data_IF_589956420890
#
_entry.id   IF_589956420890
#
_cell.length_a   1.000
_cell.length_b   1.000
_cell.length_c   1.000
_cell.angle_alpha   90.00
_cell.angle_beta   90.00
_cell.angle_gamma   90.00
#
_symmetry.space_group_name_H-M   'P 1'
#
loop_
_entity.id
_entity.type
_entity.pdbx_description
1 polymer ?
#
# COMPACT_ATOMS: atom_id res chain seq x y z
N UNK A 1 -19.60 -15.42 73.42
CA UNK A 1 -18.43 -16.39 72.08
C UNK A 1 -17.09 -15.58 73.01
N UNK A 2 -16.70 -17.06 73.53
CA UNK A 2 -15.25 -16.57 74.26
C UNK A 2 -13.75 -16.85 73.53
N UNK A 3 -13.11 -15.68 73.44
CA UNK A 3 -12.01 -14.96 72.87
C UNK A 3 -10.81 -16.09 72.43
N UNK A 4 -11.03 -17.34 73.04
CA UNK A 4 -9.99 -18.55 72.83
C UNK A 4 -10.73 -19.07 71.64
N UNK A 5 -11.94 -19.62 71.59
CA UNK A 5 -12.28 -20.03 70.87
C UNK A 5 -12.21 -18.85 69.10
N UNK A 6 -12.07 -17.59 68.87
CA UNK A 6 -11.68 -16.69 67.77
C UNK A 6 -10.43 -17.01 67.50
N UNK A 7 -9.40 -17.22 68.43
CA UNK A 7 -7.85 -17.03 68.21
C UNK A 7 -7.98 -18.41 67.91
N UNK A 8 -8.49 -19.75 68.06
CA UNK A 8 -7.91 -21.01 67.21
C UNK A 8 -8.74 -20.91 65.90
N UNK A 9 -9.73 -20.01 65.78
CA UNK A 9 -9.81 -20.55 64.34
C UNK A 9 -9.17 -19.55 63.20
N UNK A 10 -8.59 -18.48 63.63
CA UNK A 10 -8.15 -17.81 62.51
C UNK A 10 -6.69 -17.75 62.62
N UNK A 11 -6.28 -18.92 63.55
CA UNK A 11 -5.00 -19.90 63.84
C UNK A 11 -5.06 -21.38 62.63
N UNK A 12 -6.09 -21.71 62.15
CA UNK A 12 -6.58 -22.48 61.34
C UNK A 12 -6.63 -22.22 59.85
N UNK A 13 -7.14 -20.85 60.17
CA UNK A 13 -7.45 -20.19 58.54
C UNK A 13 -6.29 -19.34 57.80
N UNK A 14 -5.20 -19.08 58.92
CA UNK A 14 -3.80 -18.96 58.87
C UNK A 14 -3.29 -20.27 57.92
N UNK A 15 -2.89 -21.60 58.91
CA UNK A 15 -2.12 -22.44 58.57
C UNK A 15 -3.01 -22.89 57.21
N UNK A 16 -4.22 -23.06 56.55
CA UNK A 16 -4.73 -23.83 55.58
C UNK A 16 -4.08 -22.63 54.15
N UNK A 17 -3.73 -21.19 54.54
CA UNK A 17 -3.83 -19.92 53.58
C UNK A 17 -1.72 -20.26 53.17
N UNK A 18 -1.67 -20.57 54.40
CA UNK A 18 0.25 -21.13 54.21
C UNK A 18 0.58 -22.01 53.17
N UNK A 19 -0.62 -23.23 52.67
CA UNK A 19 -0.43 -24.54 52.20
C UNK A 19 -0.50 -23.96 50.81
N UNK A 20 -1.26 -23.41 50.65
CA UNK A 20 -1.50 -22.33 49.05
C UNK A 20 -0.54 -21.82 47.97
N UNK A 21 0.66 -21.20 48.81
CA UNK A 21 0.98 -20.31 48.50
C UNK A 21 2.80 -21.19 47.74
N UNK A 22 2.69 -22.27 48.42
CA UNK A 22 4.12 -22.98 47.92
C UNK A 22 3.77 -23.95 46.60
N UNK A 23 2.85 -24.04 46.52
CA UNK A 23 2.50 -25.33 45.32
C UNK A 23 2.43 -24.91 44.05
N UNK A 24 2.71 -23.74 43.46
CA UNK A 24 2.50 -23.76 41.87
C UNK A 24 4.06 -22.42 41.04
N UNK A 25 5.38 -23.84 41.53
CA UNK A 25 6.21 -23.48 40.63
C UNK A 25 6.71 -24.57 40.16
N UNK A 26 5.70 -25.41 38.99
CA UNK A 26 5.88 -26.38 38.07
C UNK A 26 6.56 -25.45 36.74
N UNK A 27 8.10 -25.19 36.80
CA UNK A 27 8.11 -24.76 34.94
C UNK A 27 8.07 -25.68 34.47
N UNK A 28 6.91 -25.60 33.83
CA UNK A 28 7.07 -26.67 32.59
C UNK A 28 7.95 -25.50 31.40
N UNK A 29 9.09 -26.00 30.76
CA UNK A 29 9.68 -25.27 30.10
C UNK A 29 9.12 -25.90 28.70
N UNK A 30 8.44 -25.81 28.58
CA UNK A 30 7.59 -25.82 26.95
C UNK A 30 8.37 -25.19 25.96
N UNK A 31 8.88 -26.24 25.74
CA UNK A 31 9.90 -26.01 24.34
C UNK A 31 9.03 -24.87 22.82
N UNK A 32 8.76 -24.16 22.67
CA UNK A 32 8.11 -23.96 21.73
C UNK A 32 8.49 -24.51 20.15
N UNK A 33 7.19 -25.35 20.19
CA UNK A 33 7.08 -26.03 19.40
C UNK A 33 6.83 -25.70 17.88
N UNK A 34 8.43 -25.02 17.07
CA UNK A 34 8.31 -24.34 15.95
C UNK A 34 7.13 -24.76 15.16
N UNK A 35 5.98 -24.13 15.55
CA UNK A 35 4.94 -24.29 14.78
C UNK A 35 5.89 -23.36 13.42
N UNK A 36 5.99 -24.25 12.36
CA UNK A 36 5.96 -23.65 10.87
C UNK A 36 4.95 -22.32 10.77
N UNK A 37 5.17 -21.13 11.21
CA UNK A 37 4.19 -20.28 10.61
C UNK A 37 4.11 -20.68 9.22
N UNK A 38 3.09 -21.03 8.68
CA UNK A 38 3.12 -21.12 7.22
C UNK A 38 2.68 -19.60 6.66
N UNK A 39 3.58 -18.73 6.35
CA UNK A 39 3.43 -17.50 6.52
C UNK A 39 2.29 -17.48 4.67
N UNK A 40 1.27 -17.26 5.00
CA UNK A 40 -0.11 -17.59 4.40
C UNK A 40 0.49 -16.78 3.01
N UNK A 41 0.91 -17.01 2.40
CA UNK A 41 0.86 -16.11 0.73
C UNK A 41 -0.15 -15.41 0.60
N UNK A 42 -0.49 -14.39 1.32
CA UNK A 42 -1.47 -13.74 0.89
C UNK A 42 -1.40 -13.05 -0.19
N UNK A 43 -1.91 -13.88 -1.35
CA UNK A 43 -1.13 -12.33 -2.61
C UNK A 43 -1.62 -11.28 -2.04
N UNK A 44 -0.88 -10.56 -2.67
CA UNK A 44 -0.99 -9.23 -2.42
C UNK A 44 -1.98 -8.52 -3.10
N UNK A 45 -2.92 -8.21 -2.86
CA UNK A 45 -4.52 -7.83 -3.09
C UNK A 45 -4.24 -6.53 -4.14
N UNK A 46 -2.80 -6.08 -4.12
CA UNK A 46 -2.80 -4.79 -5.46
C UNK A 46 -1.36 -5.47 -6.33
N UNK A 47 -1.35 -6.66 -6.67
CA UNK A 47 -0.51 -7.11 -7.69
C UNK A 47 -1.56 -8.20 -8.86
N UNK A 48 -1.87 -7.55 -10.00
CA UNK A 48 -2.37 -8.27 -10.79
C UNK A 48 -1.75 -8.90 -12.04
N UNK A 49 -2.19 -9.94 -12.63
CA UNK A 49 -1.53 -10.29 -14.15
C UNK A 49 -1.69 -9.81 -15.10
N UNK A 50 -1.54 -9.24 -16.30
CA UNK A 50 -2.09 -8.71 -17.29
C UNK A 50 -2.73 -9.85 -18.30
N UNK A 51 -2.24 -10.77 -18.03
CA UNK A 51 -2.77 -11.78 -19.14
C UNK A 51 -4.58 -12.82 -18.89
N UNK A 52 -4.56 -11.88 -17.82
CA UNK A 52 -5.72 -12.67 -16.32
C UNK A 52 -6.74 -11.01 -16.02
N UNK A 53 -6.27 -10.17 -16.16
CA UNK A 53 -7.02 -8.97 -15.82
C UNK A 53 -8.23 -8.88 -16.64
N UNK A 54 -9.00 -8.07 -16.06
CA UNK A 54 -10.81 -7.81 -16.79
C UNK A 54 -10.87 -6.69 -16.40
N UNK A 55 -12.06 -5.95 -17.25
CA UNK A 55 -12.64 -5.09 -17.01
C UNK A 55 -13.53 -5.32 -15.86
N UNK A 56 -13.83 -4.34 -14.97
CA UNK A 56 -15.02 -4.12 -13.68
C UNK A 56 -13.87 -5.75 -12.39
N UNK A 57 -12.52 -6.20 -12.63
CA UNK A 57 -12.27 -6.52 -11.56
C UNK A 57 -11.13 -5.08 -11.02
N UNK A 58 -11.13 -5.71 -9.16
CA UNK A 58 -10.82 -5.04 -8.23
C UNK A 58 -9.21 -5.37 -7.82
N UNK A 59 -8.25 -4.16 -8.08
CA UNK A 59 -7.40 -4.28 -7.77
C UNK A 59 -6.83 -3.18 -6.94
N UNK A 60 -6.14 -3.56 -5.67
CA UNK A 60 -5.72 -2.53 -4.58
C UNK A 60 -6.99 -1.60 -3.97
N UNK A 61 -8.02 -2.28 -4.12
CA UNK A 61 -9.27 -0.89 -4.09
C UNK A 61 -10.02 -0.87 -5.03
N UNK A 62 -8.83 -0.41 -6.27
CA UNK A 62 -9.50 0.23 -7.52
C UNK A 62 -10.00 -0.77 -8.29
N UNK A 63 -10.85 -0.57 -9.41
CA UNK A 63 -11.54 -1.20 -9.60
C UNK A 63 -11.09 -0.82 -11.97
N UNK A 64 -10.94 -2.12 -12.49
CA UNK A 64 -10.19 -1.58 -13.54
C UNK A 64 -11.55 -1.19 -14.64
N UNK A 65 -11.02 -0.34 -14.81
CA UNK A 65 -12.38 0.27 -16.24
C UNK A 65 -11.93 0.48 -17.61
N UNK A 66 -11.21 0.01 -18.23
CA UNK A 66 -10.22 -0.13 -19.34
C UNK A 66 -9.46 -0.73 -19.14
N UNK A 67 -8.94 -1.73 -20.64
CA UNK A 67 -7.77 -2.36 -20.44
C UNK A 67 -7.57 -2.28 -22.78
N UNK A 68 -6.45 -1.36 -22.70
CA UNK A 68 -6.20 -1.33 -24.18
C UNK A 68 -5.30 -1.45 -24.48
N UNK A 69 -4.59 -1.83 -25.66
CA UNK A 69 -3.51 -1.39 -26.47
C UNK A 69 -3.09 0.01 -26.82
N UNK A 70 -1.74 0.31 -25.97
CA UNK A 70 -1.56 1.50 -25.81
C UNK A 70 -0.90 2.25 -27.42
N UNK A 71 -0.13 1.51 -28.51
CA UNK A 71 -0.08 1.52 -29.19
C UNK A 71 -1.10 0.67 -30.39
N UNK A 72 -2.19 1.44 -31.05
CA UNK A 72 -3.01 0.57 -32.35
C UNK A 72 -1.97 -0.18 -33.47
N UNK A 73 -1.26 -1.51 -32.71
CA UNK A 73 -0.45 -2.20 -33.83
C UNK A 73 -0.96 -3.50 -33.15
N UNK A 74 -1.40 -4.43 -34.06
CA UNK A 74 -2.17 -6.10 -34.27
C UNK A 74 -0.49 -6.85 -34.08
N UNK A 75 0.09 -6.88 -34.20
CA UNK A 75 1.30 -7.41 -34.38
C UNK A 75 2.47 -7.46 -32.89
N UNK A 76 1.81 -6.38 -31.89
CA UNK A 76 1.98 -6.62 -30.61
C UNK A 76 0.95 -7.41 -29.65
N UNK A 77 1.63 -8.22 -28.98
CA UNK A 77 0.19 -9.11 -28.39
C UNK A 77 0.15 -7.83 -26.92
N UNK A 78 -0.53 -7.81 -26.49
CA UNK A 78 -1.37 -6.86 -25.55
C UNK A 78 -0.69 -7.03 -23.86
N UNK A 79 -0.28 -7.88 -24.08
CA UNK A 79 0.95 -8.32 -22.39
C UNK A 79 2.13 -7.41 -22.60
N UNK A 80 2.36 -7.13 -23.82
CA UNK A 80 3.50 -6.01 -23.94
C UNK A 80 3.00 -4.63 -24.51
N UNK A 81 2.20 -4.13 -24.64
CA UNK A 81 1.39 -3.16 -25.31
C UNK A 81 0.16 -2.33 -24.63
N UNK A 82 0.07 -3.34 -23.36
CA UNK A 82 -0.88 -2.81 -22.50
C UNK A 82 -0.95 -1.62 -21.98
N UNK A 83 -2.07 -0.75 -21.91
CA UNK A 83 -2.22 0.29 -20.96
C UNK A 83 -4.24 -0.06 -19.98
N UNK A 84 -3.65 0.53 -18.98
CA UNK A 84 -4.82 -0.41 -18.54
C UNK A 84 -5.49 0.86 -16.99
N UNK A 85 -6.15 1.17 -17.24
CA UNK A 85 -6.69 2.18 -16.42
C UNK A 85 -8.14 1.89 -15.07
N UNK A 86 -7.79 2.58 -14.08
CA UNK A 86 -8.14 2.18 -12.79
C UNK A 86 -8.99 3.16 -11.97
N UNK A 87 -10.68 3.04 -12.02
CA UNK A 87 -11.25 3.75 -11.33
C UNK A 87 -10.77 3.21 -9.97
N UNK A 88 -11.22 4.73 -8.44
CA UNK A 88 -11.11 4.34 -7.41
C UNK A 88 -9.90 4.97 -6.67
N UNK A 89 -10.22 5.23 -5.66
CA UNK A 89 -9.39 6.70 -5.02
C UNK A 89 -9.07 6.32 -3.85
N UNK A 90 -7.44 6.09 -3.97
CA UNK A 90 -6.39 5.79 -2.76
C UNK A 90 -5.69 6.98 -1.98
N UNK A 91 -5.36 7.04 -1.07
CA UNK A 91 -4.62 7.91 -0.33
C UNK A 91 -3.08 7.02 0.17
N UNK A 92 -2.14 7.94 -0.61
CA UNK A 92 -1.04 7.64 -0.87
C UNK A 92 0.16 8.91 -0.38
N UNK A 93 1.15 8.37 -0.06
CA UNK A 93 2.04 9.27 0.80
C UNK A 93 3.93 8.97 0.00
N UNK A 94 4.38 9.37 -0.38
CA UNK A 94 5.63 9.67 -0.93
C UNK A 94 6.55 11.08 -1.93
N UNK A 95 7.39 10.79 -2.35
CA UNK A 95 8.12 12.12 -2.28
C UNK A 95 7.75 12.78 -3.80
N UNK A 96 7.15 14.17 -4.11
CA UNK A 96 6.89 15.11 -5.15
C UNK A 96 7.83 15.37 -5.91
N UNK A 97 7.93 15.60 -7.32
CA UNK A 97 9.32 16.03 -7.92
C UNK A 97 8.57 16.47 -9.53
N UNK A 98 8.91 17.65 -10.07
CA UNK A 98 9.09 17.72 -11.56
C UNK A 98 9.83 16.55 -12.43
N UNK A 99 9.02 16.48 -13.41
CA UNK A 99 9.48 15.65 -14.60
C UNK A 99 9.41 17.27 -15.64
N UNK A 100 10.58 17.29 -15.76
CA UNK A 100 10.47 18.50 -17.61
C UNK A 100 9.27 17.69 -18.56
N UNK A 101 9.04 18.37 -19.68
CA UNK A 101 8.04 17.89 -20.44
C UNK A 101 7.51 16.34 -21.04
N UNK A 102 6.54 15.68 -20.93
CA UNK A 102 6.26 14.55 -20.95
C UNK A 102 6.43 13.97 -22.27
N UNK A 103 6.88 15.44 -23.77
CA UNK A 103 7.43 15.18 -24.77
C UNK A 103 8.11 15.94 -25.01
N UNK A 104 9.09 15.71 -25.93
CA UNK A 104 10.17 16.46 -26.20
C UNK A 104 9.85 17.20 -27.66
N UNK A 105 8.79 17.34 -28.14
CA UNK A 105 7.93 18.18 -28.92
C UNK A 105 7.01 19.62 -28.70
N UNK A 106 7.24 19.55 -27.49
CA UNK A 106 6.75 21.22 -26.86
C UNK A 106 7.64 21.96 -25.83
N UNK A 107 8.02 22.84 -26.75
CA UNK A 107 8.56 24.07 -25.84
C UNK A 107 7.61 24.70 -24.70
N UNK A 108 6.39 24.52 -24.72
CA UNK A 108 5.64 25.14 -24.11
C UNK A 108 4.81 24.24 -23.26
N UNK A 109 4.62 23.01 -22.76
CA UNK A 109 4.06 22.46 -21.89
C UNK A 109 4.82 22.24 -20.32
N UNK A 110 3.81 23.12 -19.67
CA UNK A 110 4.22 22.94 -18.35
C UNK A 110 5.14 21.56 -17.92
N UNK A 111 6.00 21.50 -16.87
CA UNK A 111 6.24 20.39 -15.89
C UNK A 111 5.13 20.13 -15.37
N UNK A 112 5.38 18.40 -15.66
CA UNK A 112 4.23 17.85 -15.04
C UNK A 112 4.91 17.36 -13.86
N UNK A 113 4.13 17.30 -12.28
CA UNK A 113 4.21 17.08 -11.07
C UNK A 113 4.27 15.77 -10.80
N UNK A 114 5.06 14.63 -10.67
CA UNK A 114 4.98 13.53 -10.40
C UNK A 114 5.65 13.04 -9.25
N UNK A 115 4.91 11.87 -8.58
CA UNK A 115 5.26 11.05 -7.25
C UNK A 115 6.14 9.52 -7.46
N UNK A 116 7.10 9.55 -6.39
CA UNK A 116 8.24 8.55 -6.22
C UNK A 116 8.20 7.89 -4.42
N UNK A 117 8.87 7.11 -4.54
CA UNK A 117 9.22 7.44 -3.06
C UNK A 117 8.50 6.80 -2.42
N UNK A 118 7.48 5.99 -2.37
CA UNK A 118 5.87 5.98 -1.78
C UNK A 118 6.41 5.01 -0.85
N UNK A 119 5.47 5.15 0.67
CA UNK A 119 5.82 4.56 1.73
C UNK A 119 5.02 3.10 2.05
N UNK A 120 6.02 1.99 2.51
CA UNK A 120 5.23 0.51 2.33
C UNK A 120 3.80 0.24 2.06
N UNK A 121 2.94 0.83 3.45
CA UNK A 121 1.52 1.37 3.19
C UNK A 121 0.82 1.85 1.92
N UNK A 122 1.57 3.00 1.06
CA UNK A 122 0.67 3.23 -0.04
C UNK A 122 1.15 2.65 -1.01
N UNK A 123 2.57 1.19 -1.05
CA UNK A 123 2.53 0.93 -2.37
C UNK A 123 1.86 -0.66 -2.37
N UNK A 124 1.45 -1.19 -1.43
CA UNK A 124 0.10 -1.63 -1.25
C UNK A 124 -1.35 -1.27 -1.68
N UNK A 125 -1.48 0.22 -1.82
CA UNK A 125 -2.45 1.02 -2.01
C UNK A 125 -2.94 1.10 -3.85
N UNK A 126 -1.07 0.77 -4.35
CA UNK A 126 -1.24 1.10 -5.89
C UNK A 126 -1.02 -0.30 -6.83
N UNK A 127 -2.14 -0.63 -7.52
CA UNK A 127 -2.01 -1.65 -8.92
C UNK A 127 -1.17 -1.84 -9.23
N UNK A 128 -0.42 -2.73 -9.25
CA UNK A 128 0.68 -3.00 -10.05
C UNK A 128 0.81 -4.98 -10.54
N UNK A 129 1.88 -4.32 -11.68
CA UNK A 129 1.48 -5.43 -12.82
C UNK A 129 2.48 -6.76 -12.22
N UNK A 130 2.10 -7.95 -12.27
CA UNK A 130 2.82 -9.12 -11.68
C UNK A 130 4.54 -9.25 -12.05
N UNK A 131 4.01 -9.42 -13.63
CA UNK A 131 5.65 -9.00 -14.49
C UNK A 131 6.63 -7.67 -14.77
N UNK A 132 6.11 -6.62 -13.89
CA UNK A 132 7.15 -5.35 -13.60
C UNK A 132 6.93 -5.38 -12.74
N UNK A 133 8.32 -4.57 -12.54
CA UNK A 133 9.41 -4.45 -11.27
C UNK A 133 9.63 -3.06 -11.76
N UNK A 134 9.11 -2.09 -12.36
CA UNK A 134 9.40 -0.57 -12.42
C UNK A 134 8.88 -0.28 -11.58
N UNK A 135 9.77 1.12 -11.13
CA UNK A 135 9.62 1.66 -9.96
C UNK A 135 7.47 2.43 -9.75
N UNK A 136 6.92 2.35 -8.81
CA UNK A 136 5.81 2.76 -8.78
C UNK A 136 5.25 4.21 -9.23
N UNK A 137 6.54 4.82 -9.35
CA UNK A 137 6.27 6.49 -9.68
C UNK A 137 5.07 6.43 -10.56
N UNK A 138 4.08 7.62 -10.55
CA UNK A 138 3.36 7.62 -11.49
C UNK A 138 3.65 10.23 -11.63
N UNK A 139 3.26 10.37 -12.80
CA UNK A 139 2.66 11.97 -12.84
C UNK A 139 1.07 12.38 -13.01
N UNK A 140 0.90 13.13 -12.39
CA UNK A 140 -0.47 13.63 -12.50
C UNK A 140 -0.66 14.51 -13.69
N UNK A 141 -1.96 13.98 -14.37
CA UNK A 141 -2.71 14.10 -15.30
C UNK A 141 -3.52 15.90 -15.14
N UNK A 142 -3.66 16.09 -14.22
CA UNK A 142 -4.34 17.45 -13.67
C UNK A 142 -3.01 18.74 -13.30
N UNK A 143 -2.26 18.78 -14.44
CA UNK A 143 -1.32 19.15 -14.12
C UNK A 143 -1.27 20.64 -13.51
N UNK A 144 -1.88 22.01 -13.73
CA UNK A 144 -2.73 22.97 -13.31
C UNK A 144 -2.69 22.90 -11.87
N UNK A 145 -3.73 22.10 -11.77
CA UNK A 145 -4.04 21.79 -10.29
C UNK A 145 -2.63 21.34 -8.89
N UNK A 146 -2.17 20.14 -9.65
CA UNK A 146 -1.11 19.59 -8.99
C UNK A 146 -0.23 21.02 -8.78
N UNK A 147 0.30 21.56 -9.80
CA UNK A 147 1.58 22.33 -9.37
C UNK A 147 1.21 23.75 -8.52
N UNK A 148 -0.11 23.92 -8.52
CA UNK A 148 -0.66 24.86 -7.50
C UNK A 148 -0.90 24.42 -6.36
N UNK A 149 -0.91 23.12 -6.04
CA UNK A 149 -0.26 22.09 -4.83
C UNK A 149 0.60 21.83 -4.38
N UNK A 150 1.08 21.47 -5.23
CA UNK A 150 2.24 20.76 -5.02
C UNK A 150 3.58 22.01 -4.60
N UNK A 151 4.05 23.38 -5.58
CA UNK A 151 4.78 24.25 -5.52
C UNK A 151 5.03 24.69 -7.03
N UNK A 152 5.75 25.71 -7.28
CA UNK A 152 6.40 26.16 -8.66
C UNK A 152 7.51 24.80 -9.06
N UNK A 153 7.84 24.79 -10.32
CA UNK A 153 8.86 24.08 -11.19
C UNK A 153 10.04 24.04 -9.86
N UNK A 154 10.48 23.08 -9.39
CA UNK A 154 11.72 22.76 -8.89
C UNK A 154 11.66 22.47 -7.46
N UNK A 155 10.08 22.39 -7.05
CA UNK A 155 9.94 22.38 -5.56
C UNK A 155 9.86 20.58 -5.48
N UNK A 156 10.09 19.87 -4.48
CA UNK A 156 10.17 18.91 -3.80
C UNK A 156 10.19 18.67 -2.37
N UNK A 157 9.47 17.48 -2.30
CA UNK A 157 9.41 17.32 -0.97
C UNK A 157 8.37 15.76 -0.90
N UNK A 158 8.01 15.73 0.71
CA UNK A 158 7.20 14.63 0.51
C UNK A 158 5.73 15.27 0.85
N UNK A 159 4.53 14.31 0.64
CA UNK A 159 2.82 14.37 0.57
C UNK A 159 2.32 13.68 0.75
N UNK A 160 1.26 13.48 1.68
CA UNK A 160 0.29 12.58 1.47
C UNK A 160 -0.83 13.43 0.44
N UNK A 161 -1.31 12.16 -0.70
CA UNK A 161 -2.47 12.55 -1.80
C UNK A 161 -3.41 11.94 -1.63
N UNK A 162 -4.67 12.47 -1.87
CA UNK A 162 -5.38 11.37 -2.62
C UNK A 162 -5.42 11.23 -4.07
N UNK A 163 -5.61 10.24 -4.80
CA UNK A 163 -5.80 10.50 -6.27
C UNK A 163 -6.97 9.09 -6.21
N UNK A 164 -6.96 9.09 -7.98
CA UNK A 164 -8.44 8.82 -8.96
C UNK A 164 -7.72 8.70 -10.07
N UNK A 165 -8.24 8.15 -10.78
CA UNK A 165 -7.99 7.66 -12.23
C UNK A 165 -6.68 6.95 -12.79
N UNK A 166 -6.40 6.32 -11.83
CA UNK A 166 -4.79 5.53 -12.43
C UNK A 166 -4.58 4.80 -13.46
N UNK A 167 -3.41 5.01 -14.14
CA UNK A 167 -3.26 4.70 -15.57
C UNK A 167 -2.07 3.76 -15.33
N UNK A 168 -1.49 2.57 -15.67
CA UNK A 168 -0.54 1.83 -15.97
C UNK A 168 -0.35 1.75 -17.43
N UNK A 169 1.00 2.01 -17.77
CA UNK A 169 1.44 2.06 -19.16
C UNK A 169 2.58 1.00 -19.11
N UNK A 170 2.21 0.11 -19.88
CA UNK A 170 3.15 -0.85 -20.04
C UNK A 170 4.12 -1.03 -21.31
N UNK A 171 3.86 -0.10 -22.30
CA UNK A 171 4.69 0.15 -22.79
C UNK A 171 3.89 1.64 -23.88
N UNK A 172 5.29 2.31 -24.25
CA UNK A 172 6.34 2.25 -23.95
C UNK A 172 6.93 2.46 -22.21
N UNK A 173 8.26 1.38 -22.50
CA UNK A 173 8.91 1.93 -20.89
C UNK A 173 8.90 3.07 -20.29
N UNK A 174 9.52 3.78 -20.98
CA UNK A 174 9.59 5.38 -21.38
C UNK A 174 8.31 6.24 -20.98
N UNK A 175 6.97 5.45 -21.28
CA UNK A 175 5.90 6.69 -20.31
C UNK A 175 5.50 5.92 -19.41
N UNK A 176 5.38 7.26 -18.42
CA UNK A 176 5.11 7.37 -16.77
C UNK A 176 3.81 7.05 -16.72
N UNK A 177 3.61 5.81 -16.08
CA UNK A 177 2.14 5.87 -14.98
C UNK A 177 1.26 7.11 -14.79
N UNK A 178 -0.02 7.15 -14.79
CA UNK A 178 -0.16 8.71 -14.23
C UNK A 178 -1.30 8.49 -13.50
N UNK A 179 -2.11 9.36 -13.02
CA UNK A 179 -3.03 9.60 -11.57
C UNK A 179 -4.10 10.81 -11.57
N UNK A 180 -5.12 11.48 -11.36
CA UNK A 180 -5.42 12.57 -10.87
C UNK A 180 -5.48 12.74 -9.54
N UNK A 181 -4.86 13.78 -9.76
CA UNK A 181 -4.52 14.99 -8.58
C UNK A 181 -5.95 15.27 -7.57
N UNK A 182 -6.96 14.73 -6.39
CA UNK A 182 -7.93 15.45 -6.10
C UNK A 182 -7.42 15.66 -4.28
N UNK A 183 -6.64 15.80 -3.92
CA UNK A 183 -6.24 16.29 -2.69
C UNK A 183 -4.83 16.39 -2.07
N UNK A 184 -4.27 17.02 -1.21
CA UNK A 184 -2.70 17.28 -0.56
C UNK A 184 -2.55 17.69 0.70
N UNK A 185 -1.40 17.03 1.18
CA UNK A 185 -1.40 17.20 2.95
C UNK A 185 0.29 17.27 2.68
N UNK A 186 0.81 18.23 3.18
CA UNK A 186 2.31 18.39 3.10
C UNK A 186 2.97 18.81 4.63
#
# INVERSE_FOLDING_TARGET
>A
MNTRKLFMILLAIFMFLLIFLTGYNVGLKIRPKTQKTQVNSQKEDNIFDISTVKVEDEVAGMKVTEIGPFLDDTDIPLSENAKISFGGKAVVTGSYFFSGPMSAQSSEELDTVCMSDFTKESLEKIPKPASNNNSSWFCFTNKEFAFNQLGPVGSKGIATVLIDNYTINIYPSEVTNTAELLWVEK
#
